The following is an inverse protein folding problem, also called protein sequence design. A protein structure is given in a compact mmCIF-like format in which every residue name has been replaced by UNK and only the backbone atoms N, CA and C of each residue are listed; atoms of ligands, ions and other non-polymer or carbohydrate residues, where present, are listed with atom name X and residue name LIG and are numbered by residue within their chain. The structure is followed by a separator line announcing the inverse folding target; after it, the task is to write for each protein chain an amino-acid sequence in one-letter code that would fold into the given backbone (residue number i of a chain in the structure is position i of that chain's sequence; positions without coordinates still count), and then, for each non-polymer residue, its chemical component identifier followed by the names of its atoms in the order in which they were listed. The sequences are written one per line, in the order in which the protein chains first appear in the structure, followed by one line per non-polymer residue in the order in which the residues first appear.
data_IF_811456825405
#
_entry.id   IF_811456825405
#
_cell.length_a   1.000
_cell.length_b   1.000
_cell.length_c   1.000
_cell.angle_alpha   90.00
_cell.angle_beta   90.00
_cell.angle_gamma   90.00
#
_symmetry.space_group_name_H-M   'P 1'
#
loop_
_entity.id
_entity.type
_entity.pdbx_description
1 polymer ?
#
# COMPACT_ATOMS: atom_id res chain seq x y z
N UNK A 1 4.10 12.74 67.18
CA UNK A 1 4.71 12.18 66.12
C UNK A 1 3.07 11.75 65.57
N UNK A 2 3.17 12.94 64.00
CA UNK A 2 1.37 12.56 63.99
C UNK A 2 1.81 13.62 62.24
N UNK A 3 3.06 13.77 61.94
CA UNK A 3 2.76 14.99 61.03
C UNK A 3 4.22 14.56 59.57
N UNK A 4 5.24 13.99 60.21
CA UNK A 4 5.97 13.58 59.39
C UNK A 4 5.79 12.42 58.48
N UNK A 5 4.97 11.21 58.76
CA UNK A 5 4.46 10.41 58.16
C UNK A 5 2.79 10.59 56.70
N UNK A 6 2.53 11.34 57.05
CA UNK A 6 1.70 11.92 56.04
C UNK A 6 2.24 12.69 54.95
N UNK A 7 3.80 13.33 55.36
CA UNK A 7 4.37 14.29 53.99
C UNK A 7 5.13 12.99 53.00
N UNK A 8 5.64 11.79 53.49
CA UNK A 8 6.13 10.74 52.74
C UNK A 8 4.92 10.01 51.84
N UNK A 9 3.94 9.94 52.46
CA UNK A 9 2.52 8.94 51.31
C UNK A 9 2.13 10.02 50.46
N UNK A 10 2.27 11.82 50.53
CA UNK A 10 2.49 12.57 49.61
C UNK A 10 3.06 13.04 48.67
N UNK A 11 4.33 12.49 49.01
CA UNK A 11 5.86 12.18 48.20
C UNK A 11 5.44 10.88 47.08
N UNK A 12 4.89 10.40 47.88
CA UNK A 12 4.92 8.61 46.92
C UNK A 12 3.84 8.70 46.03
N UNK A 13 2.82 9.46 46.63
CA UNK A 13 1.49 9.50 45.26
C UNK A 13 1.61 10.80 44.31
N UNK A 14 2.82 11.09 44.36
CA UNK A 14 2.89 11.88 43.10
C UNK A 14 4.48 11.80 42.17
N UNK A 15 4.48 10.56 42.95
CA UNK A 15 5.52 9.98 42.23
C UNK A 15 4.95 8.38 40.77
N UNK A 16 3.14 8.44 41.43
CA UNK A 16 2.79 8.48 40.54
C UNK A 16 2.17 9.50 39.44
N UNK A 17 3.03 9.76 38.76
CA UNK A 17 3.58 10.69 37.26
C UNK A 17 2.72 9.44 36.49
N UNK A 18 1.35 9.43 36.65
CA UNK A 18 0.35 9.68 35.18
C UNK A 18 1.97 9.54 34.10
N UNK A 19 2.36 7.98 33.51
CA UNK A 19 2.97 7.59 32.29
C UNK A 19 2.01 8.48 31.48
N UNK A 20 1.80 10.17 31.07
CA UNK A 20 0.98 10.43 30.18
C UNK A 20 1.68 9.71 28.77
N UNK A 21 1.22 7.83 28.99
CA UNK A 21 1.28 7.60 27.50
C UNK A 21 1.16 8.88 26.61
N UNK A 22 2.73 8.80 25.74
CA UNK A 22 2.83 9.34 25.20
C UNK A 22 1.60 9.48 23.71
N UNK A 23 1.15 10.39 23.31
CA UNK A 23 -0.18 9.79 22.84
C UNK A 23 0.11 9.21 21.43
N UNK A 24 0.27 7.92 21.44
CA UNK A 24 0.97 7.12 20.38
C UNK A 24 -0.29 7.89 18.82
N UNK A 25 0.83 8.23 17.87
CA UNK A 25 0.36 9.24 16.84
C UNK A 25 -0.11 7.38 15.79
N UNK A 26 -1.04 7.13 15.13
CA UNK A 26 -1.45 6.12 13.94
C UNK A 26 -1.63 7.02 13.01
N UNK A 27 -1.24 6.10 12.10
CA UNK A 27 -1.31 6.21 10.48
C UNK A 27 -2.69 5.29 10.28
N UNK A 28 -3.39 6.05 9.22
CA UNK A 28 -4.11 5.45 8.07
C UNK A 28 -3.38 5.49 6.64
N UNK A 29 -3.79 4.87 5.62
CA UNK A 29 -4.02 5.02 4.50
C UNK A 29 -5.39 4.35 3.32
N UNK A 30 -5.38 5.78 2.47
CA UNK A 30 -6.01 5.10 1.23
C UNK A 30 -5.67 5.18 0.05
N UNK A 31 -5.56 4.35 -1.07
CA UNK A 31 -5.23 4.51 -2.28
C UNK A 31 -6.47 4.99 -3.14
N UNK A 32 -6.06 6.38 -3.47
CA UNK A 32 -6.80 7.08 -5.06
C UNK A 32 -6.73 6.25 -6.01
N UNK A 33 -7.60 6.10 -7.15
CA UNK A 33 -7.26 5.73 -8.89
C UNK A 33 -7.04 7.06 -9.62
N UNK A 34 -5.94 6.77 -10.78
CA UNK A 34 -5.46 8.08 -11.32
C UNK A 34 -7.88 8.79 -11.67
N UNK A 35 -8.36 7.95 -12.12
CA UNK A 35 -9.48 8.28 -12.71
C UNK A 35 -10.93 8.87 -11.64
N UNK A 36 -10.36 8.81 -10.17
CA UNK A 36 -11.15 9.11 -9.31
C UNK A 36 -10.32 10.42 -8.54
N UNK A 37 -8.85 10.47 -8.88
CA UNK A 37 -8.26 11.56 -8.84
C UNK A 37 -8.46 12.90 -9.50
N UNK A 38 -9.18 12.23 -11.09
CA UNK A 38 -9.78 13.40 -12.09
C UNK A 38 -11.24 14.12 -11.87
N UNK A 39 -12.17 12.94 -11.48
CA UNK A 39 -13.19 13.05 -11.43
C UNK A 39 -13.70 13.85 -10.25
N UNK A 40 -13.00 13.87 -9.33
CA UNK A 40 -13.37 14.34 -7.88
C UNK A 40 -12.48 15.78 -7.62
N UNK A 41 -13.51 17.12 -7.13
CA UNK A 41 -13.30 18.23 -7.09
C UNK A 41 -12.07 18.03 -5.97
N UNK A 42 -12.14 17.08 -4.80
CA UNK A 42 -11.77 16.97 -3.48
C UNK A 42 -10.41 16.94 -4.07
N UNK A 43 -9.98 16.09 -5.13
CA UNK A 43 -8.83 15.56 -5.52
C UNK A 43 -7.79 15.79 -6.65
N UNK A 44 -8.41 16.84 -7.16
CA UNK A 44 -8.05 16.86 -8.31
C UNK A 44 -6.65 18.17 -8.48
N UNK A 45 -6.88 18.83 -7.71
CA UNK A 45 -4.97 19.62 -6.93
C UNK A 45 -4.39 18.11 -6.73
N UNK A 46 -4.06 17.27 -6.48
CA UNK A 46 -3.00 16.15 -6.52
C UNK A 46 -3.12 16.03 -7.50
N UNK A 47 -3.42 15.94 -8.82
CA UNK A 47 -3.01 15.43 -10.47
C UNK A 47 -2.15 16.29 -10.70
N UNK A 48 -2.29 17.69 -10.25
CA UNK A 48 -1.29 18.79 -10.91
C UNK A 48 0.09 17.93 -10.78
N UNK A 49 0.77 17.48 -9.75
CA UNK A 49 2.02 17.43 -9.06
C UNK A 49 2.28 15.54 -10.31
N UNK A 50 1.29 14.94 -10.22
CA UNK A 50 1.89 14.09 -10.59
C UNK A 50 0.81 13.37 -11.41
N UNK A 51 0.56 13.52 -12.82
CA UNK A 51 -1.32 13.67 -13.30
C UNK A 51 -0.71 11.91 -13.82
N UNK A 52 -2.07 11.42 -13.86
CA UNK A 52 -2.55 9.92 -14.12
C UNK A 52 -1.86 8.97 -13.71
N UNK A 53 -1.28 9.29 -12.27
CA UNK A 53 -0.63 8.23 -11.17
C UNK A 53 -1.64 7.67 -10.09
N UNK A 54 -1.75 7.05 -9.53
CA UNK A 54 -2.25 6.50 -8.42
C UNK A 54 -1.91 7.69 -7.49
N UNK A 55 -2.69 7.20 -6.04
CA UNK A 55 -2.14 8.34 -5.38
C UNK A 55 -2.46 7.51 -3.73
N UNK A 56 -2.03 7.22 -2.97
CA UNK A 56 -1.67 7.25 -1.73
C UNK A 56 -1.84 7.90 -0.49
N UNK A 57 -2.51 8.46 0.17
CA UNK A 57 -2.71 9.42 1.28
C UNK A 57 -2.74 8.89 2.36
N UNK A 58 -1.57 9.23 3.02
CA UNK A 58 -0.91 8.84 4.25
C UNK A 58 -1.47 9.81 5.45
N UNK A 59 -2.95 9.43 6.42
CA UNK A 59 -3.49 10.24 7.48
C UNK A 59 -2.54 9.93 8.23
N UNK A 60 -2.23 10.94 9.18
CA UNK A 60 -1.19 10.96 10.83
C UNK A 60 -2.52 11.86 11.61
N UNK A 61 -2.65 11.14 12.78
CA UNK A 61 -3.64 11.75 13.96
C UNK A 61 -2.38 11.74 15.23
N UNK A 62 -2.42 12.31 15.98
CA UNK A 62 -2.19 12.94 16.81
C UNK A 62 -1.00 12.85 17.01
N UNK A 63 -0.68 14.04 15.84
CA UNK A 63 0.95 14.15 16.00
C UNK A 63 1.33 15.20 16.31
N UNK A 64 2.11 14.58 17.44
CA UNK A 64 3.16 15.70 18.37
C UNK A 64 3.33 17.43 18.09
N UNK A 65 3.16 18.59 19.00
CA UNK A 65 3.13 19.88 17.82
C UNK A 65 4.21 20.10 17.78
N UNK A 66 5.49 19.80 18.29
CA UNK A 66 6.80 20.47 18.45
C UNK A 66 7.63 19.95 17.43
N UNK A 67 7.47 19.17 16.13
CA UNK A 67 8.90 18.43 15.90
C UNK A 67 8.52 17.83 14.23
N UNK A 68 9.90 18.31 13.35
CA UNK A 68 9.85 17.74 12.51
C UNK A 68 9.46 16.37 11.93
N UNK A 69 9.06 16.07 11.46
CA UNK A 69 8.29 14.68 10.92
C UNK A 69 9.65 14.09 9.84
N UNK A 70 9.87 12.99 10.54
CA UNK A 70 10.66 12.01 9.31
C UNK A 70 9.77 10.95 8.82
N UNK A 71 9.95 10.89 7.61
CA UNK A 71 8.92 9.76 6.92
C UNK A 71 9.84 8.51 6.57
N UNK A 72 9.54 7.85 6.74
CA UNK A 72 10.68 6.40 6.68
C UNK A 72 9.81 5.39 5.60
N UNK A 73 10.58 5.21 4.63
CA UNK A 73 9.90 4.13 3.42
C UNK A 73 10.42 2.87 3.13
N UNK A 74 9.66 1.85 3.85
CA UNK A 74 10.64 0.65 3.12
C UNK A 74 10.26 0.05 2.48
N UNK A 75 10.80 -0.24 0.93
CA UNK A 75 10.69 -1.19 0.21
C UNK A 75 11.15 -2.81 0.02
N UNK A 76 9.79 -3.98 0.10
CA UNK A 76 9.91 -4.54 0.97
C UNK A 76 11.13 -5.64 -0.27
N UNK A 77 10.46 -5.79 -1.86
CA UNK A 77 10.77 -6.38 -2.73
C UNK A 77 12.22 -5.82 -3.20
N UNK A 78 12.55 -4.68 -2.95
CA UNK A 78 13.65 -4.15 -3.42
C UNK A 78 15.12 -5.00 -2.74
N UNK A 79 15.14 -4.74 -1.38
CA UNK A 79 15.67 -5.13 -0.30
C UNK A 79 17.12 -5.07 -0.37
N UNK A 80 17.54 -3.78 -1.22
CA UNK A 80 19.02 -3.02 -1.23
C UNK A 80 19.48 -2.92 -0.75
N UNK A 81 19.69 -3.55 0.62
CA UNK A 81 20.25 -3.11 1.53
C UNK A 81 19.99 -2.10 2.52
N UNK A 82 18.96 -1.84 3.47
CA UNK A 82 18.36 -0.93 4.34
C UNK A 82 18.39 -0.23 3.71
N UNK A 83 18.10 0.23 2.76
CA UNK A 83 17.70 1.83 1.87
C UNK A 83 16.18 2.08 1.93
N UNK A 84 16.18 3.00 3.41
CA UNK A 84 14.71 3.30 3.66
C UNK A 84 14.80 4.99 3.28
N UNK A 85 13.68 4.81 2.22
CA UNK A 85 13.94 6.66 1.58
C UNK A 85 13.33 7.34 2.60
N UNK A 86 13.66 8.33 2.95
CA UNK A 86 13.82 9.17 4.16
C UNK A 86 13.64 10.89 3.69
N UNK A 87 12.10 10.81 3.89
CA UNK A 87 11.63 12.87 3.50
C UNK A 87 11.78 13.20 5.05
N UNK A 88 11.95 14.61 5.13
CA UNK A 88 11.75 15.37 6.36
C UNK A 88 10.25 16.48 5.89
N UNK A 89 9.61 16.55 6.81
CA UNK A 89 8.77 17.45 6.95
C UNK A 89 8.31 18.23 7.57
N UNK A 90 8.10 19.56 7.72
CA UNK A 90 8.06 20.15 8.93
C UNK A 90 6.11 19.74 8.75
N UNK A 91 5.89 20.35 10.28
CA UNK A 91 4.33 20.03 10.48
C UNK A 91 3.43 20.76 9.56
N UNK A 92 3.79 22.06 9.45
CA UNK A 92 3.22 23.33 8.67
C UNK A 92 2.63 22.18 6.92
N UNK A 93 3.87 21.91 6.73
CA UNK A 93 4.02 21.02 5.16
C UNK A 93 2.91 20.07 5.00
N UNK A 94 3.42 19.14 6.50
CA UNK A 94 1.68 17.81 5.80
C UNK A 94 0.30 18.72 6.20
N UNK A 95 0.08 19.35 6.89
CA UNK A 95 -1.09 20.30 6.94
C UNK A 95 -1.33 20.17 5.91
N UNK A 96 -0.85 20.95 5.56
CA UNK A 96 -1.31 21.70 3.71
C UNK A 96 -1.47 20.72 2.58
N UNK A 97 -1.47 19.80 2.99
CA UNK A 97 -1.84 18.93 1.59
C UNK A 97 -3.34 18.44 2.16
N UNK A 98 -3.77 18.32 3.68
CA UNK A 98 -4.72 17.88 4.53
C UNK A 98 -5.89 19.05 3.99
N UNK A 99 -5.31 20.54 4.22
CA UNK A 99 -6.27 21.78 4.00
C UNK A 99 -6.34 21.56 2.42
N UNK A 100 -5.59 21.65 1.46
CA UNK A 100 -5.64 21.05 0.12
C UNK A 100 -7.29 20.44 -0.54
N UNK A 101 -7.76 19.49 0.48
CA UNK A 101 -8.31 18.43 0.37
C UNK A 101 -9.57 18.38 1.06
N UNK A 102 -9.59 19.44 1.86
CA UNK A 102 -10.43 19.82 3.03
C UNK A 102 -10.39 19.13 4.11
N UNK A 103 -9.50 18.22 4.54
CA UNK A 103 -9.24 17.21 5.58
C UNK A 103 -8.42 18.22 6.70
N UNK A 104 -9.15 18.35 8.02
CA UNK A 104 -7.98 18.89 9.27
C UNK A 104 -7.37 17.64 10.01
N UNK A 105 -6.19 17.90 9.22
CA UNK A 105 -5.80 15.99 9.13
C UNK A 105 -3.92 16.33 8.77
N UNK A 106 -3.32 15.65 9.74
CA UNK A 106 -1.53 16.14 8.87
C UNK A 106 -1.76 15.00 8.22
N UNK A 107 -1.01 15.58 6.98
CA UNK A 107 -1.27 13.56 5.73
C UNK A 107 0.09 14.13 4.32
N UNK A 108 0.28 13.17 4.00
CA UNK A 108 1.22 13.27 2.95
C UNK A 108 0.71 12.20 2.06
N UNK A 109 1.05 12.32 0.58
CA UNK A 109 0.85 11.96 -0.59
C UNK A 109 2.29 11.07 -1.22
N UNK A 110 1.75 9.90 -1.25
CA UNK A 110 2.61 8.97 -1.83
C UNK A 110 2.11 8.37 -3.48
N UNK A 111 2.76 9.09 -4.54
CA UNK A 111 2.52 8.71 -5.94
C UNK A 111 3.19 7.55 -6.23
N UNK A 112 2.30 6.89 -7.08
CA UNK A 112 2.67 5.12 -7.64
C UNK A 112 3.73 5.49 -8.52
N UNK A 113 3.84 6.68 -9.41
CA UNK A 113 4.87 6.81 -10.12
C UNK A 113 7.15 5.86 -9.01
N UNK A 114 7.28 5.23 -10.02
CA UNK A 114 8.25 4.50 -9.25
C UNK A 114 8.54 3.11 -8.93
N UNK A 115 7.02 3.42 -8.80
CA UNK A 115 6.70 1.84 -7.95
C UNK A 115 6.65 0.71 -9.12
N UNK A 116 6.68 -0.39 -8.62
CA UNK A 116 6.29 -1.66 -9.49
C UNK A 116 4.92 -1.74 -8.88
N UNK A 117 4.46 -2.40 -10.09
CA UNK A 117 3.13 -3.50 -10.01
C UNK A 117 2.95 -3.95 -9.13
N UNK A 118 1.65 -4.43 -7.87
CA UNK A 118 1.75 -4.90 -6.84
C UNK A 118 2.68 -4.77 -5.82
N UNK A 119 3.88 -4.05 -5.68
CA UNK A 119 4.73 -3.76 -4.84
C UNK A 119 3.87 -2.96 -3.62
N UNK A 120 4.15 -3.94 -2.30
CA UNK A 120 3.93 -3.41 -1.04
C UNK A 120 5.48 -2.25 -0.41
N UNK A 121 5.03 -1.65 0.43
CA UNK A 121 5.86 -0.76 0.57
C UNK A 121 5.40 -0.46 2.44
N UNK A 122 6.47 -0.31 3.47
CA UNK A 122 5.97 0.24 4.91
C UNK A 122 6.33 1.44 5.02
N UNK A 123 5.32 2.20 5.83
CA UNK A 123 5.79 3.29 6.04
C UNK A 123 5.85 3.65 7.78
N UNK A 124 6.83 4.25 8.03
CA UNK A 124 6.97 4.69 9.30
C UNK A 124 7.45 6.06 9.77
N UNK A 125 6.18 6.70 10.45
CA UNK A 125 6.16 8.25 10.21
C UNK A 125 7.53 8.30 11.85
N UNK A 126 7.89 8.83 12.48
CA UNK A 126 8.64 9.34 13.58
C UNK A 126 9.01 10.97 13.51
N UNK A 127 9.33 11.63 14.98
CA UNK A 127 9.85 12.28 14.94
C UNK A 127 11.40 12.69 14.27
N UNK A 128 11.78 13.92 14.52
CA UNK A 128 13.33 14.01 13.97
C UNK A 128 14.27 13.80 15.61
N UNK A 129 13.51 13.46 16.62
CA UNK A 129 14.64 13.59 17.58
C UNK A 129 14.48 12.20 18.07
N UNK A 130 13.43 11.40 17.40
CA UNK A 130 13.19 9.90 17.31
C UNK A 130 11.96 9.39 18.69
N UNK A 131 11.89 10.14 19.32
CA UNK A 131 11.15 10.11 20.86
C UNK A 131 9.67 9.39 20.64
N UNK A 132 9.34 10.02 19.67
CA UNK A 132 7.91 9.91 18.91
C UNK A 132 7.91 8.87 17.74
N UNK A 133 7.39 7.33 17.26
CA UNK A 133 7.23 6.95 16.48
C UNK A 133 6.04 6.38 16.14
N UNK A 134 5.58 6.30 14.97
CA UNK A 134 4.43 5.42 14.46
C UNK A 134 4.29 3.81 14.88
N UNK A 135 3.04 2.92 14.90
CA UNK A 135 2.82 1.79 14.37
C UNK A 135 3.48 1.57 12.84
N UNK A 136 4.19 0.92 12.20
CA UNK A 136 4.40 0.73 10.80
C UNK A 136 2.78 0.49 10.21
N UNK A 137 2.68 1.18 8.82
CA UNK A 137 1.50 0.66 7.95
C UNK A 137 2.10 0.12 6.46
N UNK A 138 1.20 -0.26 6.20
CA UNK A 138 1.79 -1.11 4.94
C UNK A 138 0.58 -0.92 3.89
N UNK A 139 1.42 -0.47 2.47
CA UNK A 139 0.99 0.48 1.64
C UNK A 139 0.59 -0.30 0.08
N UNK A 140 0.25 -0.04 -1.22
CA UNK A 140 0.73 -0.88 -2.09
C UNK A 140 0.54 0.60 -3.21
N UNK A 141 1.23 1.29 -3.52
CA UNK A 141 0.82 2.11 -4.18
C UNK A 141 0.70 2.41 -5.61
N UNK A 142 1.05 1.12 -6.22
CA UNK A 142 0.58 1.05 -7.66
C UNK A 142 -0.52 -0.55 -7.78
N UNK A 143 -1.76 -0.37 -6.89
CA UNK A 143 -2.59 -1.85 -6.74
C UNK A 143 -2.59 -2.29 -8.29
N UNK A 144 -2.86 -3.78 -8.27
CA UNK A 144 -2.86 -4.52 -9.44
C UNK A 144 -4.56 -4.87 -9.13
N UNK A 145 -5.23 -4.33 -9.65
CA UNK A 145 -6.74 -5.25 -8.91
C UNK A 145 -7.90 -5.22 -10.60
N UNK A 146 -8.39 -6.43 -10.70
CA UNK A 146 -9.52 -6.40 -11.56
C UNK A 146 -10.90 -6.57 -11.07
N UNK A 147 -11.83 -6.26 -11.38
CA UNK A 147 -12.65 -6.12 -10.76
C UNK A 147 -13.96 -6.98 -11.74
N UNK A 148 -15.14 -7.96 -10.95
CA UNK A 148 -15.96 -8.05 -11.86
C UNK A 148 -16.73 -6.62 -12.69
N UNK A 149 -17.08 -7.25 -13.81
CA UNK A 149 -18.40 -6.09 -14.32
C UNK A 149 -20.15 -5.86 -13.91
N UNK A 150 -20.11 -7.83 -13.16
CA UNK A 150 -21.37 -7.97 -12.69
C UNK A 150 -21.85 -8.67 -11.15
N UNK A 151 -20.64 -8.41 -10.80
CA UNK A 151 -20.39 -8.37 -9.24
C UNK A 151 -19.91 -7.67 -8.31
N UNK A 152 -19.46 -7.87 -6.89
CA UNK A 152 -18.30 -7.38 -6.38
C UNK A 152 -17.19 -8.10 -6.19
N UNK A 153 -17.12 -9.48 -7.14
CA UNK A 153 -15.97 -10.11 -7.03
C UNK A 153 -15.17 -9.36 -7.68
N UNK A 154 -13.32 -9.67 -7.58
CA UNK A 154 -12.28 -9.07 -7.45
C UNK A 154 -10.86 -10.40 -7.52
N UNK A 155 -10.08 -9.94 -8.29
CA UNK A 155 -8.80 -10.31 -8.09
C UNK A 155 -7.62 -9.40 -7.75
N UNK A 156 -6.89 -9.73 -6.78
CA UNK A 156 -5.68 -8.74 -6.93
C UNK A 156 -4.45 -9.49 -7.09
N UNK A 157 -3.39 -8.93 -7.18
CA UNK A 157 -1.86 -9.29 -7.47
C UNK A 157 -1.05 -9.17 -6.50
N UNK A 158 -0.55 -9.22 -5.95
CA UNK A 158 0.74 -8.84 -4.99
C UNK A 158 2.16 -9.08 -5.52
N UNK A 159 3.25 -8.30 -5.50
CA UNK A 159 4.55 -8.41 -5.84
C UNK A 159 5.39 -9.04 -4.36
N UNK A 160 5.88 -10.67 -4.74
CA UNK A 160 6.36 -11.05 -3.84
C UNK A 160 7.89 -11.31 -3.89
N UNK A 161 8.29 -11.64 -5.09
CA UNK A 161 9.41 -11.48 -5.33
C UNK A 161 9.62 -10.67 -6.59
N UNK A 162 11.05 -10.40 -6.52
CA UNK A 162 11.38 -9.76 -8.02
C UNK A 162 12.04 -11.06 -9.17
N UNK A 163 12.92 -11.81 -8.52
CA UNK A 163 13.70 -13.18 -8.84
C UNK A 163 13.38 -14.75 -8.36
N UNK A 164 12.86 -15.68 -8.94
CA UNK A 164 12.03 -14.83 -9.95
C UNK A 164 10.80 -13.83 -9.60
N UNK A 165 10.00 -13.71 -10.81
CA UNK A 165 9.14 -12.86 -10.68
C UNK A 165 7.86 -13.44 -10.58
N UNK A 166 7.62 -13.04 -8.98
CA UNK A 166 6.32 -13.86 -8.61
C UNK A 166 5.19 -12.91 -7.80
N UNK A 167 4.19 -13.03 -8.00
CA UNK A 167 2.98 -12.92 -7.38
C UNK A 167 2.01 -13.83 -6.79
N UNK A 168 1.70 -12.97 -5.62
CA UNK A 168 0.33 -13.60 -4.91
C UNK A 168 -0.52 -13.00 -5.58
N UNK A 169 -1.27 -13.97 -5.37
CA UNK A 169 -2.83 -13.58 -6.53
C UNK A 169 -3.97 -13.84 -5.26
N UNK A 170 -4.88 -13.44 -5.15
CA UNK A 170 -6.07 -13.48 -4.11
C UNK A 170 -7.20 -12.66 -4.81
N UNK A 171 -8.48 -13.59 -3.72
CA UNK A 171 -9.15 -13.65 -4.54
C UNK A 171 -10.95 -12.79 -3.45
N UNK A 172 -11.39 -11.76 -3.62
CA UNK A 172 -12.03 -11.33 -2.63
C UNK A 172 -13.90 -11.77 -3.84
N UNK A 173 -14.25 -11.63 -2.86
CA UNK A 173 -16.22 -11.57 -3.61
C UNK A 173 -16.44 -12.48 -4.37
N UNK A 174 -15.91 -13.73 -3.93
CA UNK A 174 -16.13 -15.03 -4.62
C UNK A 174 -17.21 -15.52 -4.23
N UNK A 175 -17.79 -16.74 -4.49
CA UNK A 175 -18.92 -17.41 -3.65
C UNK A 175 -18.43 -18.45 -3.03
N UNK A 176 -18.84 -18.85 -2.09
CA UNK A 176 -18.15 -20.37 -1.00
C UNK A 176 -17.79 -21.57 -2.05
N UNK A 177 -17.22 -22.54 -2.33
CA UNK A 177 -16.76 -23.48 -2.66
C UNK A 177 -17.43 -22.87 -4.45
N UNK A 178 -17.23 -22.19 -4.98
CA UNK A 178 -17.55 -21.64 -6.23
C UNK A 178 -15.83 -22.90 -6.88
N UNK A 179 -16.44 -22.98 -8.05
CA UNK A 179 -15.23 -23.87 -9.21
C UNK A 179 -14.80 -22.48 -10.01
N UNK A 180 -13.66 -22.16 -10.25
CA UNK A 180 -13.01 -21.49 -10.66
C UNK A 180 -12.06 -21.95 -11.85
N UNK A 181 -12.05 -21.82 -12.91
CA UNK A 181 -11.40 -22.49 -14.61
C UNK A 181 -10.21 -20.78 -14.21
N UNK A 182 -9.54 -21.54 -14.42
CA UNK A 182 -7.97 -20.65 -14.47
C UNK A 182 -6.84 -20.56 -15.16
N UNK A 183 -6.88 -19.57 -16.19
CA UNK A 183 -6.07 -19.74 -17.55
C UNK A 183 -4.82 -18.66 -17.31
N UNK A 184 -3.86 -19.31 -17.96
CA UNK A 184 -2.84 -18.03 -17.61
C UNK A 184 -2.20 -18.37 -19.37
N UNK A 185 -1.75 -16.70 -19.73
CA UNK A 185 -0.99 -16.66 -20.99
C UNK A 185 0.29 -15.58 -21.21
N UNK A 186 1.68 -16.57 -20.93
CA UNK A 186 3.07 -16.10 -21.14
C UNK A 186 3.62 -15.82 -22.49
N UNK A 187 3.58 -15.43 -23.58
CA UNK A 187 3.91 -14.92 -24.95
C UNK A 187 2.93 -16.44 -25.42
N UNK A 188 3.74 -17.40 -25.95
CA UNK A 188 3.28 -18.71 -26.36
C UNK A 188 2.60 -19.78 -25.47
N UNK A 189 3.23 -19.68 -24.51
CA UNK A 189 2.65 -20.35 -23.00
C UNK A 189 1.70 -20.64 -22.54
N UNK A 190 0.78 -21.36 -22.31
CA UNK A 190 -0.26 -21.58 -21.84
C UNK A 190 -0.76 -22.58 -20.95
N UNK A 191 -1.45 -21.99 -19.48
CA UNK A 191 -1.44 -22.68 -18.52
C UNK A 191 -3.03 -22.80 -18.18
N UNK A 192 -3.42 -23.75 -17.81
CA UNK A 192 -4.58 -24.25 -17.34
C UNK A 192 -4.96 -25.01 -15.70
N UNK A 193 -5.93 -24.32 -15.06
CA UNK A 193 -6.19 -25.15 -14.06
C UNK A 193 -7.33 -24.44 -13.24
N UNK A 194 -7.92 -26.01 -12.37
CA UNK A 194 -9.15 -25.31 -11.83
C UNK A 194 -8.84 -24.91 -10.72
N UNK A 195 -9.70 -24.43 -9.71
CA UNK A 195 -9.76 -24.13 -8.09
C UNK A 195 -11.43 -24.26 -7.62
N UNK A 196 -11.47 -24.76 -6.76
CA UNK A 196 -12.35 -24.78 -5.86
C UNK A 196 -12.29 -23.40 -5.03
N UNK A 197 -12.90 -22.45 -4.84
CA UNK A 197 -12.57 -20.86 -4.31
C UNK A 197 -12.98 -21.51 -2.50
N UNK A 198 -12.54 -20.85 -1.27
CA UNK A 198 -12.53 -20.94 0.08
C UNK A 198 -11.93 -19.40 0.14
N UNK A 199 -12.28 -19.46 1.23
CA UNK A 199 -11.69 -17.66 1.83
C UNK A 199 -10.27 -17.52 1.91
N UNK A 200 -9.74 -18.46 2.18
CA UNK A 200 -8.24 -18.40 2.40
C UNK A 200 -7.58 -18.66 1.30
N UNK A 201 -7.84 -19.28 -0.11
CA UNK A 201 -7.43 -19.80 -1.36
C UNK A 201 -6.50 -18.46 -1.70
N UNK A 202 -5.77 -18.51 -2.56
CA UNK A 202 -4.51 -17.83 -3.41
C UNK A 202 -3.79 -18.54 -4.39
N UNK A 203 -3.09 -18.54 -4.84
CA UNK A 203 -1.84 -18.83 -5.49
C UNK A 203 -0.54 -18.08 -5.51
N UNK A 204 0.31 -18.48 -5.67
CA UNK A 204 1.25 -18.25 -6.53
C UNK A 204 1.52 -18.27 -7.55
N UNK A 205 1.82 -16.98 -8.79
CA UNK A 205 2.18 -17.51 -9.68
C UNK A 205 3.41 -16.43 -10.33
N UNK A 206 4.67 -17.12 -10.80
CA UNK A 206 5.78 -17.01 -11.38
C UNK A 206 5.85 -17.24 -12.74
N UNK A 207 5.47 -16.14 -13.40
CA UNK A 207 5.53 -15.95 -14.78
C UNK A 207 6.83 -15.96 -15.66
N UNK A 208 7.27 -16.95 -16.30
CA UNK A 208 8.61 -17.17 -17.14
C UNK A 208 8.43 -17.83 -18.03
N UNK A 209 9.04 -17.43 -19.08
CA UNK A 209 9.23 -18.17 -20.67
C UNK A 209 10.33 -18.29 -20.89
N UNK A 210 10.62 -19.49 -21.50
CA UNK A 210 12.28 -19.95 -21.76
C UNK A 210 12.62 -19.36 -22.82
N UNK A 211 13.92 -18.50 -23.10
CA UNK A 211 14.42 -17.57 -23.37
C UNK A 211 13.72 -15.92 -23.86
N UNK A 212 13.17 -15.94 -22.84
CA UNK A 212 12.33 -14.52 -22.78
C UNK A 212 13.08 -14.00 -21.49
N UNK A 213 13.39 -12.12 -21.14
CA UNK A 213 14.22 -11.95 -20.07
C UNK A 213 12.19 -11.07 -19.37
N UNK A 214 11.19 -11.04 -19.83
CA UNK A 214 10.04 -10.38 -19.42
C UNK A 214 9.42 -10.54 -20.33
N UNK A 215 8.10 -9.74 -19.65
CA UNK A 215 6.83 -10.27 -20.77
C UNK A 215 5.69 -9.34 -19.63
N UNK A 216 4.31 -9.65 -20.35
CA UNK A 216 3.32 -9.38 -19.78
C UNK A 216 2.42 -11.02 -19.77
N UNK A 217 2.24 -11.14 -18.68
CA UNK A 217 1.45 -12.54 -18.79
C UNK A 217 -0.12 -12.08 -18.34
N UNK A 218 -0.96 -13.10 -19.29
CA UNK A 218 -2.60 -12.56 -18.61
C UNK A 218 -2.71 -13.58 -17.73
N UNK A 219 -3.52 -13.44 -16.76
CA UNK A 219 -4.17 -14.08 -15.47
C UNK A 219 -5.86 -14.12 -16.34
N UNK A 220 -6.19 -15.31 -16.87
CA UNK A 220 -8.13 -15.14 -16.57
C UNK A 220 -8.49 -16.27 -15.90
N UNK A 221 -9.78 -15.79 -15.03
CA UNK A 221 -10.51 -16.64 -14.18
C UNK A 221 -11.69 -16.80 -14.99
N UNK A 222 -12.39 -17.67 -15.36
CA UNK A 222 -13.69 -18.31 -15.82
C UNK A 222 -14.20 -18.26 -14.35
N UNK A 223 -15.43 -17.82 -14.15
CA UNK A 223 -16.42 -18.28 -13.07
C UNK A 223 -17.70 -19.37 -13.28
N UNK A 224 -18.60 -19.89 -13.13
CA UNK A 224 -19.30 -20.99 -13.14
C UNK A 224 -20.52 -19.96 -13.75
N UNK A 225 -20.67 -18.66 -13.55
CA UNK A 225 -21.61 -18.05 -13.88
C UNK A 225 -21.75 -17.21 -15.69
N UNK A 226 -20.49 -17.76 -16.01
CA UNK A 226 -19.67 -17.56 -17.47
C UNK A 226 -19.27 -16.04 -17.27
N UNK A 227 -19.05 -15.42 -16.17
CA UNK A 227 -18.33 -14.08 -16.40
C UNK A 227 -16.98 -14.24 -16.02
N UNK A 228 -16.02 -13.87 -16.54
CA UNK A 228 -14.78 -13.52 -17.27
C UNK A 228 -14.19 -12.21 -16.41
N UNK A 229 -13.32 -12.67 -15.51
CA UNK A 229 -11.82 -11.53 -14.67
C UNK A 229 -10.72 -11.87 -15.20
N UNK A 230 -9.99 -10.61 -15.84
CA UNK A 230 -8.52 -11.02 -16.43
C UNK A 230 -7.84 -9.56 -15.69
N UNK A 231 -6.59 -10.28 -15.81
CA UNK A 231 -5.56 -9.61 -15.16
C UNK A 231 -4.15 -9.65 -15.56
N UNK A 232 -3.66 -8.31 -16.05
CA UNK A 232 -1.98 -8.17 -16.69
C UNK A 232 -0.89 -8.33 -15.73
N UNK A 233 -0.16 -9.00 -15.65
CA UNK A 233 1.18 -8.92 -14.90
C UNK A 233 2.19 -8.70 -15.71
N UNK A 234 3.24 -7.16 -15.18
CA UNK A 234 4.09 -7.67 -16.15
C UNK A 234 5.48 -8.44 -15.43
N UNK A 235 6.64 -8.87 -15.92
CA UNK A 235 7.25 -9.79 -15.49
C UNK A 235 8.71 -9.37 -16.02
N UNK A 236 10.19 -9.92 -15.10
CA UNK A 236 11.28 -9.69 -15.64
C UNK A 236 11.45 -8.16 -16.10
N UNK A 237 12.27 -7.61 -17.25
CA UNK A 237 12.97 -6.02 -17.22
C UNK A 237 11.66 -5.55 -18.07
N UNK A 238 10.38 -6.03 -18.12
CA UNK A 238 9.30 -5.30 -18.50
C UNK A 238 8.92 -4.35 -16.86
N UNK A 239 9.33 -4.52 -15.88
CA UNK A 239 9.57 -3.62 -14.55
C UNK A 239 10.48 -2.69 -14.82
N UNK A 240 11.11 -2.91 -15.29
CA UNK A 240 11.85 -1.22 -15.21
C UNK A 240 11.35 -0.10 -15.35
N UNK A 241 10.29 0.22 -16.68
CA UNK A 241 9.94 1.12 -16.94
C UNK A 241 8.95 1.98 -15.66
N UNK A 242 8.68 1.13 -15.01
CA UNK A 242 7.55 1.05 -13.57
C UNK A 242 8.47 1.75 -12.08
N UNK A 243 9.77 0.74 -12.61
CA UNK A 243 10.93 1.72 -11.23
C UNK A 243 11.58 2.57 -11.47
N UNK A 244 11.37 3.29 -12.68
CA UNK A 244 12.00 4.39 -13.59
C UNK A 244 10.69 5.58 -13.58
N UNK A 245 9.13 5.24 -13.05
CA UNK A 245 8.29 5.79 -13.18
C UNK A 245 7.99 6.31 -15.12
N UNK A 246 8.34 5.41 -16.00
CA UNK A 246 8.43 6.10 -17.53
C UNK A 246 6.86 5.38 -17.67
N UNK A 247 6.29 4.55 -17.28
CA UNK A 247 5.11 4.33 -17.40
C UNK A 247 3.79 4.59 -16.62
N UNK A 248 2.67 4.59 -17.36
CA UNK A 248 1.17 4.59 -16.74
C UNK A 248 0.67 3.43 -16.07
N UNK A 249 0.01 4.10 -14.63
CA UNK A 249 -0.11 2.83 -14.12
C UNK A 249 -1.49 1.54 -15.09
N UNK A 250 -1.32 0.27 -15.01
CA UNK A 250 -2.24 -0.67 -15.39
C UNK A 250 -3.54 -0.43 -15.06
N UNK A 251 -4.50 -0.51 -16.77
CA UNK A 251 -5.97 -0.26 -16.63
C UNK A 251 -6.36 1.68 -16.10
N UNK A 252 -4.94 2.41 -16.11
CA UNK A 252 -5.62 3.64 -15.66
C UNK A 252 -6.01 4.70 -17.04
#
# INVERSE_FOLDING_TARGET
MRVKELLLWFFAFTNLFVSISEAQFFLASETISPNEVKSSSKYSLLDEFDPGHYKSLVKMYNVPQEQELVIKMKRKVLDITNYMERARFSREQVFVNGDAIGENVAMFTVSSRGFLPGEKCEIIVESQSGKSRSEPIVLTPLPVISKSKNSEASISAELALLYPTTYSISFEGFDPDEKLKITTISYDEKGSGELVFSKKNGFLFTPGVIGKEGGISKITIYRQNGEQISQYLPWGKDLIPYSKGEVKPLGS
#
